data_IF_224238632444
#
_entry.id   IF_224238632444
#
_cell.length_a   1.000
_cell.length_b   1.000
_cell.length_c   1.000
_cell.angle_alpha   90.00
_cell.angle_beta   90.00
_cell.angle_gamma   90.00
#
_symmetry.space_group_name_H-M   'P 1'
#
loop_
_entity.id
_entity.type
_entity.pdbx_description
1 polymer ?
#
# COMPACT_ATOMS: atom_id res chain seq x y z
N UNK A 1 71.56 35.90 -4.41
CA UNK A 1 69.93 35.98 -4.50
C UNK A 1 69.70 34.83 -5.18
N UNK A 2 68.85 33.78 -4.23
CA UNK A 2 68.16 32.64 -4.47
C UNK A 2 66.83 32.67 -3.12
N UNK A 3 65.87 33.03 -3.08
CA UNK A 3 64.43 32.86 -2.86
C UNK A 3 63.42 31.88 -3.27
N UNK A 4 64.08 30.51 -3.64
CA UNK A 4 63.06 29.44 -4.23
C UNK A 4 63.27 28.30 -3.61
N UNK A 5 63.64 27.94 -2.26
CA UNK A 5 63.31 26.70 -1.91
C UNK A 5 61.79 26.80 -0.97
N UNK A 6 61.76 27.78 0.25
CA UNK A 6 60.73 27.89 1.02
C UNK A 6 59.62 27.18 0.47
N UNK A 7 59.16 27.49 -0.64
CA UNK A 7 57.42 27.48 -1.01
C UNK A 7 57.29 26.44 -1.13
N UNK A 8 58.10 25.66 -1.92
CA UNK A 8 57.79 23.68 -2.36
C UNK A 8 57.87 23.27 -1.45
N UNK A 9 58.46 23.79 -0.37
CA UNK A 9 58.47 22.93 1.04
C UNK A 9 57.12 22.74 1.85
N UNK A 10 55.96 23.75 1.84
CA UNK A 10 54.65 24.35 2.10
C UNK A 10 53.47 23.98 1.04
N UNK A 11 53.88 23.52 0.15
CA UNK A 11 53.01 23.00 -1.05
C UNK A 11 53.40 21.30 -1.12
N UNK A 12 54.23 20.83 -0.36
CA UNK A 12 54.76 19.38 -0.31
C UNK A 12 53.90 18.92 0.83
N UNK A 13 53.48 19.82 2.13
CA UNK A 13 52.93 19.75 3.15
C UNK A 13 51.78 19.96 2.92
N UNK A 14 50.96 20.44 2.11
CA UNK A 14 49.57 20.71 1.73
C UNK A 14 49.39 19.68 1.20
N UNK A 15 49.81 19.33 0.12
CA UNK A 15 49.35 17.67 -0.78
C UNK A 15 49.26 16.68 0.44
N UNK A 16 50.20 16.65 1.40
CA UNK A 16 50.10 15.45 2.16
C UNK A 16 49.26 15.59 3.27
N UNK A 17 48.96 16.28 3.83
CA UNK A 17 47.53 16.68 4.42
C UNK A 17 46.46 16.51 3.81
N UNK A 18 46.26 17.02 2.65
CA UNK A 18 45.22 16.65 1.68
C UNK A 18 45.57 15.51 1.45
N UNK A 19 45.70 14.40 1.22
CA UNK A 19 46.08 13.03 1.22
C UNK A 19 46.10 12.38 2.14
N UNK A 20 46.20 12.93 3.49
CA UNK A 20 45.68 12.57 4.93
C UNK A 20 44.05 12.52 5.42
N UNK A 21 43.59 13.48 4.75
CA UNK A 21 42.11 14.03 4.66
C UNK A 21 41.45 12.98 4.12
N UNK A 22 41.88 12.79 2.75
CA UNK A 22 40.75 12.56 1.81
C UNK A 22 41.23 10.71 2.39
N UNK A 23 42.61 10.17 2.73
CA UNK A 23 42.46 8.79 3.33
C UNK A 23 41.85 8.56 4.54
N UNK A 24 41.94 9.63 5.50
CA UNK A 24 40.89 9.66 6.50
C UNK A 24 39.42 9.57 5.95
N UNK A 25 38.72 10.03 4.73
CA UNK A 25 37.44 10.14 4.92
C UNK A 25 37.05 9.02 4.07
N UNK A 26 38.29 8.42 3.06
CA UNK A 26 38.00 6.64 2.84
C UNK A 26 37.86 6.11 3.91
N UNK A 27 39.09 5.97 4.94
CA UNK A 27 38.89 4.81 6.33
C UNK A 27 37.26 5.25 6.53
N UNK A 28 37.35 6.35 6.88
CA UNK A 28 35.76 6.04 8.13
C UNK A 28 34.68 5.65 6.86
N UNK A 29 34.65 6.23 5.80
CA UNK A 29 33.45 5.88 5.10
C UNK A 29 33.84 4.25 4.50
N UNK A 30 34.53 3.34 4.65
CA UNK A 30 34.75 1.50 4.22
C UNK A 30 34.49 1.53 5.58
N UNK A 31 35.29 1.81 6.84
CA UNK A 31 34.66 1.34 8.31
C UNK A 31 33.44 1.13 8.62
N UNK A 32 32.83 2.03 8.59
CA UNK A 32 31.42 2.13 8.77
C UNK A 32 30.80 0.52 8.39
N UNK A 33 30.55 0.04 9.19
CA UNK A 33 29.99 -1.21 9.29
C UNK A 33 28.97 -0.99 9.66
N UNK A 34 27.51 -1.00 8.76
CA UNK A 34 26.16 -1.09 9.30
C UNK A 34 25.99 -2.29 9.98
N UNK A 35 25.76 -2.65 10.92
CA UNK A 35 24.76 -3.70 11.33
C UNK A 35 23.32 -3.04 11.60
N UNK A 36 22.41 -3.70 10.57
CA UNK A 36 21.03 -3.53 10.89
C UNK A 36 20.70 -4.81 11.52
N UNK A 37 20.32 -4.74 12.84
CA UNK A 37 19.28 -4.72 13.75
C UNK A 37 18.08 -4.81 13.37
N UNK A 38 16.89 -5.58 13.25
CA UNK A 38 15.80 -5.81 12.87
C UNK A 38 15.46 -6.19 14.02
N UNK A 39 14.61 -5.19 15.00
CA UNK A 39 13.62 -5.63 16.10
C UNK A 39 12.31 -6.34 15.76
N UNK A 40 11.76 -7.08 16.13
CA UNK A 40 10.44 -7.36 15.63
C UNK A 40 10.11 -8.38 16.60
N UNK A 41 9.10 -7.14 17.29
CA UNK A 41 8.49 -7.68 18.66
C UNK A 41 6.48 -7.92 18.71
N UNK A 42 6.47 -9.08 18.88
CA UNK A 42 5.05 -9.25 19.04
C UNK A 42 4.02 -8.47 19.97
N UNK A 43 3.74 -7.19 19.49
CA UNK A 43 3.03 -6.18 20.55
C UNK A 43 1.55 -7.25 21.26
N UNK A 44 0.48 -7.50 20.59
CA UNK A 44 -0.84 -8.37 20.97
C UNK A 44 -1.26 -9.14 19.64
N UNK A 45 -1.47 -10.56 20.09
CA UNK A 45 -2.07 -10.87 19.35
C UNK A 45 -3.66 -11.72 19.36
N UNK A 46 -4.67 -11.57 18.53
CA UNK A 46 -6.22 -12.08 19.06
C UNK A 46 -6.97 -12.66 18.04
N UNK A 47 -7.26 -13.53 17.67
CA UNK A 47 -7.93 -14.35 17.25
C UNK A 47 -9.77 -14.44 16.74
N UNK A 48 -10.44 -13.70 15.97
CA UNK A 48 -11.48 -12.93 15.96
C UNK A 48 -12.37 -14.16 14.88
N UNK A 49 -13.46 -14.41 15.29
CA UNK A 49 -14.28 -15.39 14.57
C UNK A 49 -14.97 -14.36 13.29
N UNK A 50 -15.11 -14.83 12.40
CA UNK A 50 -15.29 -14.47 11.07
C UNK A 50 -16.95 -15.00 10.43
N UNK A 51 -18.03 -14.30 10.11
CA UNK A 51 -19.05 -15.28 9.19
C UNK A 51 -19.37 -14.11 8.38
N UNK A 52 -17.93 -14.18 7.20
CA UNK A 52 -18.47 -13.26 6.42
C UNK A 52 -18.42 -14.35 4.83
N UNK A 53 -19.71 -13.59 3.99
CA UNK A 53 -19.37 -14.56 2.51
C UNK A 53 -18.89 -13.45 1.17
N UNK A 54 -17.88 -13.86 1.18
CA UNK A 54 -17.35 -12.71 -0.10
C UNK A 54 -17.88 -13.64 -1.60
N UNK A 55 -17.92 -12.67 -2.21
CA UNK A 55 -19.31 -13.37 -3.33
C UNK A 55 -18.61 -12.66 -4.37
N UNK A 56 -17.18 -11.59 -4.40
CA UNK A 56 -17.04 -11.19 -5.32
C UNK A 56 -15.55 -10.32 -5.69
N UNK A 57 -14.69 -10.93 -6.55
CA UNK A 57 -13.02 -10.79 -5.79
C UNK A 57 -12.98 -9.53 -7.53
N UNK A 58 -12.46 -8.37 -7.36
CA UNK A 58 -12.03 -7.38 -8.14
C UNK A 58 -10.61 -7.23 -8.42
N UNK A 59 -9.43 -7.74 -8.73
CA UNK A 59 -8.38 -8.02 -9.24
C UNK A 59 -7.97 -6.86 -10.19
N UNK A 60 -6.77 -6.11 -9.60
CA UNK A 60 -6.04 -4.82 -10.42
C UNK A 60 -4.99 -5.03 -10.80
N UNK A 61 -4.22 -4.36 -11.61
CA UNK A 61 -3.09 -3.57 -11.85
C UNK A 61 -2.99 -2.12 -12.35
N UNK A 62 -2.33 -1.72 -11.62
CA UNK A 62 -2.33 -0.13 -12.22
C UNK A 62 -0.93 0.41 -11.51
N UNK A 63 -0.90 1.87 -12.23
CA UNK A 63 0.40 2.41 -12.24
C UNK A 63 0.07 3.96 -11.74
N UNK A 64 0.98 4.85 -10.52
CA UNK A 64 1.19 5.67 -10.51
C UNK A 64 2.00 6.67 -10.39
N UNK A 65 2.20 7.65 -11.10
CA UNK A 65 3.36 8.36 -10.67
C UNK A 65 2.87 9.52 -9.59
N UNK A 66 3.67 9.73 -8.90
CA UNK A 66 3.98 10.93 -8.08
C UNK A 66 5.38 11.83 -8.25
N UNK A 67 4.76 13.07 -7.79
CA UNK A 67 5.85 14.15 -8.36
C UNK A 67 5.47 15.04 -6.73
N UNK A 68 6.65 15.44 -7.00
CA UNK A 68 6.84 17.19 -5.30
C UNK A 68 8.01 17.94 -5.84
N UNK A 69 7.91 19.18 -5.05
CA UNK A 69 8.54 20.26 -5.11
C UNK A 69 8.43 20.99 -3.64
N UNK A 70 9.75 21.54 -3.41
CA UNK A 70 9.62 22.05 -2.26
C UNK A 70 8.75 23.91 -2.51
N UNK A 71 7.94 24.14 -1.80
CA UNK A 71 7.56 25.71 -2.10
C UNK A 71 7.84 26.78 -0.85
N UNK A 72 8.28 27.89 -1.79
CA UNK A 72 8.95 29.10 -0.57
C UNK A 72 8.23 30.31 -1.09
N UNK A 73 7.29 30.53 -0.22
CA UNK A 73 6.12 32.05 -0.46
C UNK A 73 5.43 31.47 -1.97
N UNK A 74 4.63 30.59 -2.20
CA UNK A 74 4.35 29.60 -3.61
C UNK A 74 5.13 29.47 -4.62
N UNK A 75 6.38 29.83 -4.54
CA UNK A 75 7.15 29.42 -5.99
C UNK A 75 8.34 28.36 -5.52
N UNK A 76 8.11 27.38 -6.48
CA UNK A 76 8.45 26.35 -6.74
C UNK A 76 10.06 26.54 -6.21
N UNK A 77 11.33 25.59 -5.32
CA UNK A 77 12.69 26.06 -5.22
C UNK A 77 13.19 25.19 -6.40
N UNK A 78 14.01 25.79 -6.82
CA UNK A 78 15.14 24.88 -7.94
C UNK A 78 15.83 24.22 -7.28
N UNK A 79 15.88 22.58 -8.14
CA UNK A 79 16.48 21.24 -7.04
C UNK A 79 16.07 21.24 -5.80
N UNK A 80 14.52 21.00 -6.11
CA UNK A 80 14.16 20.13 -4.92
C UNK A 80 12.69 19.32 -5.67
N UNK A 81 13.39 18.94 -6.59
CA UNK A 81 12.17 18.24 -6.90
C UNK A 81 12.69 16.56 -6.70
N UNK A 82 11.52 16.00 -6.76
CA UNK A 82 11.36 14.68 -6.33
C UNK A 82 10.22 13.71 -7.02
N UNK A 83 10.14 13.01 -7.52
CA UNK A 83 9.67 11.50 -8.39
C UNK A 83 9.51 10.22 -7.86
N UNK A 84 8.36 9.73 -7.97
CA UNK A 84 8.52 8.38 -8.51
C UNK A 84 7.41 7.56 -8.95
N UNK A 85 7.85 6.79 -10.41
CA UNK A 85 6.68 5.72 -11.03
C UNK A 85 6.55 4.36 -9.89
N UNK A 86 5.73 4.03 -9.54
CA UNK A 86 5.32 2.37 -9.01
C UNK A 86 4.03 1.82 -9.46
N UNK A 87 4.40 0.91 -9.78
CA UNK A 87 3.27 -0.36 -10.64
C UNK A 87 3.43 -1.18 -9.40
N UNK A 88 1.94 -1.33 -9.10
CA UNK A 88 0.94 -2.12 -8.00
C UNK A 88 0.29 -3.04 -8.39
N UNK A 89 -0.19 -4.54 -7.71
CA UNK A 89 -0.85 -5.49 -8.05
C UNK A 89 -2.29 -4.93 -6.58
N UNK A 90 -3.30 -5.09 -7.10
CA UNK A 90 -4.13 -5.31 -5.83
C UNK A 90 -5.61 -6.64 -5.87
N UNK A 91 -6.45 -6.38 -5.29
CA UNK A 91 -7.46 -6.85 -5.27
C UNK A 91 -8.87 -5.92 -3.97
N UNK A 92 -10.11 -6.19 -4.64
CA UNK A 92 -10.81 -5.84 -3.45
C UNK A 92 -12.48 -7.18 -3.65
N UNK A 93 -12.59 -7.18 -2.53
CA UNK A 93 -13.08 -7.87 -2.15
C UNK A 93 -14.71 -7.74 -1.35
N UNK A 94 -15.95 -7.94 -2.39
CA UNK A 94 -17.24 -7.95 -1.53
C UNK A 94 -18.05 -8.94 -1.42
N UNK A 95 -18.84 -8.78 -0.21
CA UNK A 95 -20.15 -9.73 0.01
C UNK A 95 -20.97 -8.81 1.43
N UNK A 96 -21.15 -9.95 1.86
CA UNK A 96 -22.09 -9.57 3.06
C UNK A 96 -21.61 -10.38 4.60
N UNK A 97 -21.77 -9.55 5.55
CA UNK A 97 -21.90 -9.99 6.62
C UNK A 97 -22.72 -11.36 7.73
N UNK A 98 -22.73 -12.72 7.73
CA UNK A 98 -23.51 -13.75 7.90
C UNK A 98 -23.88 -13.22 9.02
N UNK A 99 -23.39 -12.25 10.16
CA UNK A 99 -23.52 -12.13 11.53
C UNK A 99 -24.65 -11.78 11.79
N UNK A 100 -25.13 -10.33 10.96
CA UNK A 100 -26.57 -9.72 10.61
C UNK A 100 -27.74 -10.30 10.37
N UNK A 101 -27.80 -11.55 9.46
CA UNK A 101 -28.75 -12.25 8.82
C UNK A 101 -29.36 -12.84 9.84
N UNK A 102 -30.80 -12.26 9.76
CA UNK A 102 -31.69 -12.85 10.18
C UNK A 102 -32.73 -14.22 9.25
N UNK A 103 -32.92 -15.27 10.15
CA UNK A 103 -33.13 -16.14 8.98
C UNK A 103 -34.59 -16.33 9.90
N UNK A 104 -35.67 -16.45 8.73
CA UNK A 104 -37.36 -16.88 9.33
C UNK A 104 -37.76 -18.01 8.27
N UNK A 105 -37.99 -19.20 9.07
CA UNK A 105 -38.50 -20.16 8.38
C UNK A 105 -40.20 -20.22 8.88
N UNK A 106 -40.94 -19.86 7.60
CA UNK A 106 -41.99 -19.83 7.67
C UNK A 106 -42.55 -21.18 7.75
N UNK A 107 -42.57 -22.51 6.79
CA UNK A 107 -42.86 -23.42 6.81
C UNK A 107 -41.74 -24.59 6.27
N UNK A 108 -42.32 -26.09 6.38
CA UNK A 108 -41.46 -26.87 5.79
C UNK A 108 -40.50 -26.55 4.40
N UNK A 109 -41.25 -25.96 3.90
CA UNK A 109 -40.22 -25.64 2.21
C UNK A 109 -40.37 -24.14 2.30
N UNK A 110 -40.51 -23.57 2.90
CA UNK A 110 -40.56 -21.86 2.78
C UNK A 110 -39.45 -21.30 3.74
N UNK A 111 -38.38 -20.69 2.81
CA UNK A 111 -37.57 -19.48 4.07
C UNK A 111 -37.28 -18.28 3.64
N UNK A 112 -37.16 -17.26 4.68
CA UNK A 112 -36.81 -15.86 4.15
C UNK A 112 -35.56 -15.57 5.45
N UNK A 113 -34.53 -15.11 4.70
CA UNK A 113 -33.57 -14.65 5.30
C UNK A 113 -33.40 -13.01 4.73
N UNK A 114 -32.72 -11.99 5.58
CA UNK A 114 -32.66 -10.90 5.58
C UNK A 114 -31.56 -10.59 6.17
N UNK A 115 -30.90 -9.89 5.44
CA UNK A 115 -29.37 -9.49 5.40
C UNK A 115 -29.08 -7.76 5.27
N UNK A 116 -28.15 -7.67 5.88
CA UNK A 116 -27.17 -6.12 5.53
C UNK A 116 -26.79 -6.46 3.97
N UNK A 117 -27.30 -4.89 3.23
CA UNK A 117 -27.02 -5.18 2.12
C UNK A 117 -25.28 -5.02 1.76
N UNK A 118 -23.97 -5.56 0.92
CA UNK A 118 -22.97 -5.76 0.64
C UNK A 118 -22.14 -4.73 1.22
N UNK A 119 -21.05 -4.96 1.52
CA UNK A 119 -19.88 -4.01 1.81
C UNK A 119 -18.72 -4.67 1.12
N UNK A 120 -17.82 -3.50 1.09
CA UNK A 120 -16.19 -4.01 0.98
C UNK A 120 -15.51 -5.18 2.22
N UNK A 121 -15.31 -6.04 1.96
CA UNK A 121 -14.58 -6.47 2.81
C UNK A 121 -13.24 -6.67 3.43
N UNK A 122 -12.23 -6.68 1.81
CA UNK A 122 -11.35 -6.78 1.86
C UNK A 122 -10.35 -5.55 0.82
N UNK A 123 -9.63 -5.47 1.18
CA UNK A 123 -8.85 -4.21 0.04
C UNK A 123 -7.27 -3.86 0.16
N UNK A 124 -6.66 -4.58 -0.51
CA UNK A 124 -5.21 -5.23 -0.36
C UNK A 124 -4.69 -4.40 -1.83
N UNK A 125 -3.66 -4.18 -1.55
CA UNK A 125 -2.11 -4.13 -2.57
C UNK A 125 -1.30 -5.44 -2.20
N UNK A 126 -0.93 -6.01 -3.16
CA UNK A 126 0.11 -6.88 -2.84
C UNK A 126 1.45 -6.55 -2.75
N UNK A 127 1.96 -6.01 -1.88
CA UNK A 127 3.44 -5.71 -1.71
C UNK A 127 4.71 -6.44 -2.53
N UNK A 128 4.26 -7.80 -2.72
CA UNK A 128 5.06 -8.47 -2.92
C UNK A 128 5.26 -8.23 -4.65
N UNK A 129 3.92 -7.90 -5.08
CA UNK A 129 4.08 -7.33 -6.85
C UNK A 129 4.37 -6.03 -7.41
N UNK A 130 4.32 -5.27 -6.15
CA UNK A 130 4.81 -3.88 -6.25
C UNK A 130 6.41 -3.20 -6.68
N UNK A 131 6.01 -2.78 -7.88
CA UNK A 131 7.50 -2.13 -8.37
C UNK A 131 7.92 -0.71 -8.48
N UNK A 132 9.03 0.10 -7.62
CA UNK A 132 9.08 1.15 -8.09
C UNK A 132 10.39 1.11 -9.55
N UNK A 133 9.76 1.71 -10.29
CA UNK A 133 10.27 1.80 -11.48
C UNK A 133 11.60 2.61 -12.11
N UNK A 134 11.19 4.07 -11.81
CA UNK A 134 11.75 5.69 -11.79
C UNK A 134 11.84 6.12 -10.26
N UNK A 135 12.94 6.64 -10.01
CA UNK A 135 12.65 7.25 -8.74
C UNK A 135 13.48 8.16 -8.84
N UNK A 136 13.67 9.42 -8.76
CA UNK A 136 14.66 10.89 -8.78
C UNK A 136 14.16 11.52 -7.33
N UNK A 137 15.24 11.80 -6.61
CA UNK A 137 15.41 12.55 -5.77
C UNK A 137 16.12 13.72 -5.59
N UNK A 138 16.11 14.06 -4.32
CA UNK A 138 17.52 15.46 -4.92
C UNK A 138 17.64 15.49 -3.31
N UNK A 139 19.17 16.24 -3.15
CA UNK A 139 20.33 16.36 -1.57
C UNK A 139 19.19 17.63 -1.02
N UNK A 140 18.20 17.82 -1.91
CA UNK A 140 17.35 19.39 -0.46
C UNK A 140 15.97 18.20 -0.65
N UNK A 141 15.67 17.45 -1.04
CA UNK A 141 14.29 17.17 -1.19
C UNK A 141 14.31 15.72 -1.27
N UNK A 142 14.29 14.39 -0.50
CA UNK A 142 15.08 12.88 -0.52
C UNK A 142 13.68 12.59 -0.21
N UNK A 143 13.30 11.64 -1.38
CA UNK A 143 12.40 10.24 -1.38
C UNK A 143 11.84 10.03 0.09
N UNK A 144 11.15 9.48 0.96
CA UNK A 144 11.07 8.92 2.74
C UNK A 144 9.66 7.77 1.94
N UNK A 145 9.84 6.66 2.88
CA UNK A 145 9.41 6.10 2.71
C UNK A 145 7.24 6.30 3.48
N UNK A 146 7.33 7.43 4.08
CA UNK A 146 6.50 7.92 4.38
C UNK A 146 5.36 8.53 2.96
N UNK A 147 6.18 9.09 2.00
CA UNK A 147 5.55 9.67 0.67
C UNK A 147 4.66 8.31 -0.55
N UNK A 148 5.87 7.08 -0.07
CA UNK A 148 5.30 6.02 -0.31
C UNK A 148 4.06 5.61 -0.41
N UNK A 149 3.69 5.71 0.93
CA UNK A 149 2.76 5.09 2.46
C UNK A 149 2.04 6.07 1.66
N UNK A 150 1.96 7.24 2.17
CA UNK A 150 0.98 7.92 1.61
C UNK A 150 0.01 8.04 -0.10
N UNK A 151 0.81 7.74 -0.77
CA UNK A 151 0.24 7.61 -2.29
C UNK A 151 -0.23 6.20 -1.98
N UNK A 152 0.20 4.90 -1.57
CA UNK A 152 -0.71 3.51 -1.44
C UNK A 152 -1.62 4.00 -0.99
N UNK A 153 -2.03 4.59 0.31
CA UNK A 153 -2.86 4.55 1.47
C UNK A 153 -4.20 5.29 0.18
N UNK A 154 -3.82 6.60 -0.18
CA UNK A 154 -4.68 6.98 -1.20
C UNK A 154 -5.14 6.41 -2.38
N UNK A 155 -4.27 6.17 -3.22
CA UNK A 155 -4.77 5.06 -4.14
C UNK A 155 -5.85 3.34 -4.12
N UNK A 156 -5.34 2.92 -2.47
CA UNK A 156 -6.54 2.21 -2.05
C UNK A 156 -7.66 2.61 -1.82
N UNK A 157 -7.88 3.94 -1.02
CA UNK A 157 -9.06 4.78 -1.51
C UNK A 157 -9.92 4.77 -2.49
N UNK A 158 -8.69 5.28 -3.42
CA UNK A 158 -9.53 6.05 -4.83
C UNK A 158 -10.37 4.86 -5.73
N UNK A 159 -8.95 3.45 -5.49
CA UNK A 159 -9.57 1.91 -6.41
C UNK A 159 -10.95 1.60 -5.87
N UNK A 160 -10.97 1.60 -4.39
CA UNK A 160 -12.20 0.81 -3.73
C UNK A 160 -13.40 2.02 -4.51
N UNK A 161 -13.39 3.63 -4.59
CA UNK A 161 -14.52 4.27 -4.32
C UNK A 161 -14.79 3.70 -6.26
N UNK A 162 -13.88 3.96 -6.83
CA UNK A 162 -14.06 3.82 -8.54
C UNK A 162 -14.94 2.52 -8.49
N UNK A 163 -14.25 1.08 -8.00
CA UNK A 163 -14.49 -0.40 -8.05
C UNK A 163 -16.35 -0.35 -7.77
N UNK A 164 -16.55 0.27 -6.25
CA UNK A 164 -17.93 0.66 -5.99
C UNK A 164 -18.74 1.42 -7.06
N UNK A 165 -18.55 2.39 -8.09
CA UNK A 165 -19.12 2.82 -8.79
C UNK A 165 -19.45 2.02 -10.03
N UNK A 166 -18.39 1.38 -10.41
CA UNK A 166 -18.60 0.34 -11.19
C UNK A 166 -19.71 -0.84 -10.87
N UNK A 167 -20.40 -0.95 -9.88
CA UNK A 167 -21.25 -1.94 -9.50
C UNK A 167 -21.31 -3.30 -8.69
N UNK A 168 -19.34 -2.91 -8.24
CA UNK A 168 -19.02 -4.23 -7.14
C UNK A 168 -20.02 -4.30 -5.98
N UNK A 169 -20.70 -3.28 -5.61
CA UNK A 169 -21.63 -3.96 -4.60
C UNK A 169 -22.70 -4.31 -4.67
N UNK A 170 -23.37 -4.06 -6.66
CA UNK A 170 -24.30 -4.47 -6.76
C UNK A 170 -23.78 -6.39 -7.09
N UNK A 171 -23.07 -6.34 -7.57
CA UNK A 171 -22.78 -7.77 -8.07
C UNK A 171 -22.39 -8.54 -6.95
N UNK A 172 -21.57 -8.16 -5.94
CA UNK A 172 -21.94 -8.62 -4.51
C UNK A 172 -23.45 -9.61 -3.95
N UNK A 173 -24.53 -8.22 -3.79
CA UNK A 173 -25.66 -8.71 -4.00
C UNK A 173 -26.54 -9.74 -4.69
N UNK A 174 -26.26 -9.60 -6.02
CA UNK A 174 -26.73 -10.70 -6.68
C UNK A 174 -26.18 -11.97 -6.93
N UNK A 175 -24.74 -11.98 -6.52
CA UNK A 175 -24.26 -13.57 -6.35
C UNK A 175 -23.96 -14.03 -4.98
N UNK A 176 -24.47 -12.90 -4.13
CA UNK A 176 -24.92 -13.54 -2.46
C UNK A 176 -26.74 -13.99 -2.75
N UNK A 177 -27.50 -13.74 -3.33
CA UNK A 177 -28.85 -13.81 -3.48
C UNK A 177 -28.70 -15.44 -4.62
N UNK A 178 -27.92 -15.60 -5.38
CA UNK A 178 -27.89 -16.58 -6.55
C UNK A 178 -27.10 -17.66 -5.56
N UNK A 179 -26.05 -17.26 -5.18
CA UNK A 179 -24.89 -18.64 -4.01
C UNK A 179 -26.23 -18.95 -2.87
N UNK A 180 -27.10 -18.23 -1.75
CA UNK A 180 -28.08 -18.59 -0.70
C UNK A 180 -29.02 -19.05 -1.34
N UNK A 181 -30.07 -18.78 -2.88
CA UNK A 181 -30.98 -19.27 -3.06
C UNK A 181 -30.62 -21.00 -3.30
N UNK A 182 -29.46 -21.02 -4.26
CA UNK A 182 -29.15 -22.53 -4.51
C UNK A 182 -28.98 -23.38 -3.32
N UNK A 183 -28.01 -22.82 -2.68
CA UNK A 183 -27.84 -23.65 -1.50
C UNK A 183 -28.80 -24.48 -0.82
N UNK A 184 -30.05 -22.93 -0.55
CA UNK A 184 -31.42 -23.80 0.18
C UNK A 184 -32.37 -24.30 -0.30
N UNK A 185 -32.46 -24.19 -1.80
CA UNK A 185 -32.52 -24.87 -2.65
C UNK A 185 -32.83 -26.62 -2.70
N UNK A 186 -30.81 -26.68 -2.45
CA UNK A 186 -30.16 -27.96 -2.59
C UNK A 186 -30.74 -28.94 -0.93
N UNK A 187 -31.28 -27.75 -0.16
CA UNK A 187 -31.49 -28.69 1.33
C UNK A 187 -33.16 -28.96 1.27
N UNK A 188 -33.80 -28.44 0.43
CA UNK A 188 -34.89 -28.81 -0.12
C UNK A 188 -36.34 -27.63 0.21
N UNK A 189 -35.85 -26.62 0.69
CA UNK A 189 -36.43 -25.36 0.67
C UNK A 189 -37.06 -25.25 -1.11
N UNK A 190 -38.04 -24.83 -0.98
CA UNK A 190 -38.97 -24.95 -2.27
C UNK A 190 -39.11 -22.99 -2.36
N UNK A 191 -39.43 -22.38 -1.39
CA UNK A 191 -39.29 -21.35 -1.82
C UNK A 191 -38.80 -20.22 -1.15
N UNK A 192 -37.90 -19.68 -1.34
CA UNK A 192 -36.65 -18.92 -0.73
C UNK A 192 -36.64 -17.61 -1.22
N UNK A 193 -36.97 -17.11 -0.28
CA UNK A 193 -36.56 -15.29 -0.23
C UNK A 193 -35.79 -14.55 0.65
N UNK A 194 -34.40 -13.82 -0.04
CA UNK A 194 -33.49 -12.86 0.22
C UNK A 194 -34.18 -11.33 -0.40
N UNK A 195 -33.68 -10.93 1.10
CA UNK A 195 -34.22 -8.94 0.84
C UNK A 195 -32.68 -8.69 2.00
N UNK A 196 -32.54 -7.61 1.23
CA UNK A 196 -30.91 -6.76 1.45
C UNK A 196 -31.91 -5.33 2.59
N UNK A 197 -31.56 -5.33 3.72
CA UNK A 197 -31.59 -3.95 4.59
C UNK A 197 -30.18 -3.18 4.40
#
# INVERSE_FOLDING_TARGET
>A
MKIKTKKKNYLAIFLIILAIVIASFFYIRFSIKRETKMLSDTIKEEISKLLELSTVKYNYVNVVAYKDNKKFSGINMPFTNKSFLIKYSGYIKAGVDLKSAEINVNDTKSVEIKLDKPKVLDNVINEEDSYIYDEKESVFNQLKLEDLHNVLVKEKKNMEKEVIKKGLLTEAEKNTKEILTSFLKNLGFENVKIVFK
#
